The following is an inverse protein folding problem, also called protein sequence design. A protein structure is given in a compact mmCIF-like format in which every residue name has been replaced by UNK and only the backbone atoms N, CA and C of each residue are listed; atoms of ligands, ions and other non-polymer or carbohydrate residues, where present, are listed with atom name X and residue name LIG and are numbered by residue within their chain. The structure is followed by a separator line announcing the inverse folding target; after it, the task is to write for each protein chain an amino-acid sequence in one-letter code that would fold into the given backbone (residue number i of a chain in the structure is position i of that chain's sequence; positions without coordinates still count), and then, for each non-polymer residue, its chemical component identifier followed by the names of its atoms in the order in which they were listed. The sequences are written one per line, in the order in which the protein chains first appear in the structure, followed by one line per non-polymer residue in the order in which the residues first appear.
data_IF_777399955367
#
_entry.id   IF_777399955367
#
_cell.length_a   1.000
_cell.length_b   1.000
_cell.length_c   1.000
_cell.angle_alpha   90.00
_cell.angle_beta   90.00
_cell.angle_gamma   90.00
#
_symmetry.space_group_name_H-M   'P 1'
#
loop_
_entity.id
_entity.type
_entity.pdbx_description
1 polymer ?
#
# COMPACT_ATOMS: atom_id res chain seq x y z
N UNK A 1 -3.95 -16.77 -14.89
CA UNK A 1 -3.74 -15.76 -14.41
C UNK A 1 -3.72 -14.55 -15.85
N UNK A 2 -4.01 -14.54 -16.84
CA UNK A 2 -4.44 -13.28 -17.89
C UNK A 2 -5.70 -12.99 -17.14
N UNK A 3 -6.80 -13.59 -17.15
CA UNK A 3 -7.86 -13.64 -16.73
C UNK A 3 -8.62 -12.93 -15.58
N UNK A 4 -7.58 -13.91 -14.81
CA UNK A 4 -7.58 -12.61 -13.46
C UNK A 4 -7.29 -11.28 -13.37
N UNK A 5 -6.07 -10.90 -14.43
CA UNK A 5 -5.60 -9.41 -14.26
C UNK A 5 -7.09 -8.53 -15.38
N UNK A 6 -8.04 -9.50 -16.02
CA UNK A 6 -8.80 -8.46 -16.96
C UNK A 6 -10.27 -8.38 -15.97
N UNK A 7 -10.47 -9.54 -14.92
CA UNK A 7 -11.48 -9.22 -13.63
C UNK A 7 -10.79 -7.98 -12.64
N UNK A 8 -9.72 -8.39 -12.39
CA UNK A 8 -9.00 -7.04 -12.19
C UNK A 8 -9.02 -5.67 -12.25
N UNK A 9 -8.42 -5.61 -13.61
CA UNK A 9 -9.07 -3.87 -14.22
C UNK A 9 -10.62 -3.47 -14.18
N UNK A 10 -11.48 -4.73 -14.64
CA UNK A 10 -12.67 -3.96 -14.87
C UNK A 10 -13.29 -3.82 -13.47
N UNK A 11 -12.49 -4.56 -12.35
CA UNK A 11 -13.23 -4.35 -11.07
C UNK A 11 -12.36 -2.84 -10.58
N UNK A 12 -11.23 -2.87 -10.71
CA UNK A 12 -10.90 -1.47 -10.39
C UNK A 12 -11.67 -0.33 -10.99
N UNK A 13 -12.46 -0.16 -12.19
CA UNK A 13 -12.90 0.61 -12.66
C UNK A 13 -14.68 1.00 -12.34
N UNK A 14 -15.26 -0.22 -11.78
CA UNK A 14 -16.08 -0.27 -10.94
C UNK A 14 -16.16 0.30 -9.32
N UNK A 15 -15.16 -0.08 -9.03
CA UNK A 15 -14.93 0.03 -7.42
C UNK A 15 -14.73 1.40 -7.42
N UNK A 16 -13.66 2.11 -8.55
CA UNK A 16 -13.91 3.85 -8.57
C UNK A 16 -15.07 4.17 -9.12
N UNK A 17 -15.98 3.58 -9.74
CA UNK A 17 -16.93 4.30 -10.10
C UNK A 17 -18.15 4.81 -9.54
N UNK A 18 -18.50 3.70 -7.73
CA UNK A 18 -19.29 3.66 -7.01
C UNK A 18 -19.08 3.16 -5.61
N UNK A 19 -19.89 3.90 -4.64
CA UNK A 19 -19.42 3.10 -3.12
C UNK A 19 -19.25 1.45 -3.36
N UNK A 20 -18.42 1.19 -2.17
CA UNK A 20 -18.20 -0.48 -2.22
C UNK A 20 -19.68 -1.15 -2.47
N UNK A 21 -20.56 -0.34 -1.61
CA UNK A 21 -21.65 -1.26 -1.41
C UNK A 21 -22.76 -1.46 -2.68
N UNK A 22 -22.25 -0.57 -3.37
CA UNK A 22 -23.27 -0.21 -4.68
C UNK A 22 -22.75 -0.87 -5.98
N UNK A 23 -21.09 -1.30 -5.55
CA UNK A 23 -20.45 -2.03 -6.98
C UNK A 23 -21.26 -3.26 -6.63
N UNK A 24 -21.19 -3.78 -8.42
CA UNK A 24 -22.07 -4.72 -8.75
C UNK A 24 -20.98 -5.74 -9.41
N UNK A 25 -20.95 -7.17 -9.65
CA UNK A 25 -20.36 -8.09 -10.09
C UNK A 25 -20.58 -8.25 -11.27
N UNK A 26 -22.30 -7.91 -11.48
CA UNK A 26 -22.48 -8.09 -12.72
C UNK A 26 -21.92 -6.96 -14.12
N UNK A 27 -21.79 -5.55 -13.25
CA UNK A 27 -20.91 -4.51 -14.04
C UNK A 27 -19.42 -5.48 -14.39
N UNK A 28 -19.05 -5.82 -13.06
CA UNK A 28 -17.53 -6.42 -13.49
C UNK A 28 -17.35 -7.35 -14.35
N UNK A 29 -18.01 -8.42 -14.42
CA UNK A 29 -18.30 -9.36 -15.74
C UNK A 29 -18.34 -8.36 -17.05
N UNK A 30 -19.62 -7.68 -16.82
CA UNK A 30 -20.11 -7.19 -18.32
C UNK A 30 -18.54 -6.23 -18.95
N UNK A 31 -17.79 -5.55 -17.82
CA UNK A 31 -16.74 -4.45 -18.26
C UNK A 31 -15.43 -5.60 -18.29
N UNK A 32 -15.68 -6.66 -17.80
CA UNK A 32 -14.48 -8.17 -18.56
C UNK A 32 -14.72 -8.52 -19.58
N UNK A 33 -15.83 -8.64 -20.33
CA UNK A 33 -16.11 -9.75 -21.07
C UNK A 33 -16.00 -11.02 -21.10
N UNK A 34 -17.02 -11.42 -19.66
CA UNK A 34 -16.53 -12.79 -19.07
C UNK A 34 -17.50 -13.28 -19.29
N UNK A 35 -18.21 -14.65 -19.02
CA UNK A 35 -18.90 -15.49 -18.41
C UNK A 35 -19.55 -15.09 -17.16
N UNK A 36 -20.82 -15.34 -16.60
CA UNK A 36 -20.45 -15.17 -14.65
C UNK A 36 -19.64 -16.78 -14.33
N UNK A 37 -20.14 -17.84 -15.00
CA UNK A 37 -19.60 -18.67 -14.84
C UNK A 37 -17.97 -18.66 -14.23
N UNK A 38 -17.30 -18.04 -15.44
CA UNK A 38 -16.07 -17.33 -15.58
C UNK A 38 -15.60 -16.85 -14.54
N UNK A 39 -16.14 -16.21 -13.85
CA UNK A 39 -16.37 -15.01 -12.71
C UNK A 39 -16.10 -15.91 -11.51
N UNK A 40 -16.86 -16.38 -11.05
CA UNK A 40 -16.67 -17.48 -9.84
C UNK A 40 -15.64 -18.58 -10.15
N UNK A 41 -14.86 -18.79 -10.89
CA UNK A 41 -14.05 -20.04 -10.67
C UNK A 41 -12.72 -19.21 -10.30
N UNK A 42 -12.77 -17.84 -10.39
CA UNK A 42 -11.52 -17.13 -10.13
C UNK A 42 -11.57 -15.95 -8.56
N UNK A 43 -12.95 -15.82 -8.44
CA UNK A 43 -13.38 -14.84 -6.58
C UNK A 43 -14.75 -15.50 -6.23
N UNK A 44 -14.66 -15.53 -5.20
CA UNK A 44 -16.20 -15.71 -4.38
C UNK A 44 -17.13 -14.71 -4.40
N UNK A 45 -16.36 -13.63 -4.11
CA UNK A 45 -17.41 -12.39 -4.07
C UNK A 45 -16.43 -11.26 -4.85
N UNK A 46 -17.07 -9.89 -4.50
CA UNK A 46 -16.42 -8.97 -4.65
C UNK A 46 -15.63 -8.36 -3.58
N UNK A 47 -15.26 -8.78 -2.38
CA UNK A 47 -14.96 -8.82 -1.36
C UNK A 47 -13.32 -9.22 -1.62
N UNK A 48 -13.37 -10.91 -2.44
CA UNK A 48 -12.39 -11.11 -2.33
C UNK A 48 -11.62 -10.79 -3.91
N UNK A 49 -12.37 -9.83 -5.03
CA UNK A 49 -11.53 -9.16 -5.84
C UNK A 49 -10.65 -7.92 -5.22
N UNK A 50 -11.15 -7.21 -3.90
CA UNK A 50 -11.00 -6.28 -3.35
C UNK A 50 -9.57 -6.85 -2.92
N UNK A 51 -9.48 -7.60 -1.88
CA UNK A 51 -8.46 -8.31 -1.56
C UNK A 51 -7.33 -8.75 -2.77
N UNK A 52 -7.94 -9.08 -3.67
CA UNK A 52 -6.80 -9.59 -4.62
C UNK A 52 -5.75 -8.43 -5.63
N UNK A 53 -6.88 -7.02 -5.34
CA UNK A 53 -6.40 -5.87 -6.29
C UNK A 53 -5.22 -5.36 -4.81
N UNK A 54 -5.60 -5.36 -3.60
CA UNK A 54 -4.36 -4.49 -2.47
C UNK A 54 -3.30 -5.81 -2.77
N UNK A 55 -3.91 -7.28 -2.27
CA UNK A 55 -2.82 -7.93 -2.77
C UNK A 55 -1.12 -7.95 -3.68
N UNK A 56 -1.97 -7.74 -4.61
CA UNK A 56 -1.36 -7.97 -5.87
C UNK A 56 -0.45 -6.54 -6.05
N UNK A 57 -1.09 -5.31 -5.78
CA UNK A 57 -0.38 -3.96 -4.98
C UNK A 57 0.41 -4.28 -4.48
N UNK A 58 0.21 -4.83 -3.16
CA UNK A 58 1.36 -4.79 -2.24
C UNK A 58 2.35 -5.65 -2.29
N UNK A 59 2.34 -6.63 -3.02
CA UNK A 59 3.51 -7.56 -3.83
C UNK A 59 4.26 -6.22 -4.97
N UNK A 60 3.79 -6.14 -5.80
CA UNK A 60 4.18 -5.30 -6.76
C UNK A 60 5.00 -3.79 -6.06
N UNK A 61 4.53 -3.77 -4.73
CA UNK A 61 5.38 -2.36 -4.27
C UNK A 61 6.43 -3.04 -3.21
N UNK A 62 6.15 -3.90 -2.72
CA UNK A 62 7.59 -4.57 -2.19
C UNK A 62 8.70 -4.99 -3.31
N UNK A 63 8.36 -5.57 -4.33
CA UNK A 63 9.23 -6.05 -5.44
C UNK A 63 10.05 -4.43 -5.68
N UNK A 64 9.26 -2.98 -5.96
CA UNK A 64 9.60 -1.76 -6.17
C UNK A 64 10.63 -1.15 -4.96
N UNK A 65 10.64 -1.79 -3.73
CA UNK A 65 11.33 -1.36 -2.65
C UNK A 65 12.37 -2.32 -2.24
N UNK A 66 12.60 -3.34 -2.95
CA UNK A 66 13.86 -4.31 -3.14
C UNK A 66 14.59 -3.55 -3.83
N UNK A 67 14.10 -3.49 -5.35
CA UNK A 67 15.35 -2.77 -5.94
C UNK A 67 15.19 -1.33 -5.33
N UNK A 68 14.79 -0.73 -4.87
CA UNK A 68 15.30 0.63 -4.54
C UNK A 68 15.95 0.54 -3.20
N UNK A 69 15.83 -0.36 -2.53
CA UNK A 69 17.05 -0.97 -1.20
C UNK A 69 18.43 -1.63 -2.06
N UNK A 70 18.24 -2.11 -2.92
CA UNK A 70 19.81 -2.86 -3.72
C UNK A 70 19.77 -1.12 -4.68
N UNK A 71 19.61 -0.06 -4.62
CA UNK A 71 19.86 0.66 -5.54
C UNK A 71 20.62 1.49 -4.39
N UNK A 72 20.03 1.66 -3.22
CA UNK A 72 20.48 2.91 -2.74
C UNK A 72 21.12 2.15 -1.05
N UNK A 73 22.05 0.69 -1.87
CA UNK A 73 22.84 0.56 -0.98
C UNK A 73 22.43 0.02 0.64
N UNK A 74 20.75 -0.52 0.99
CA UNK A 74 20.05 -0.48 1.89
C UNK A 74 20.15 0.47 2.74
N UNK A 75 19.91 1.54 2.36
CA UNK A 75 19.18 2.51 2.52
C UNK A 75 18.00 2.66 3.28
N UNK A 76 17.53 2.55 4.20
CA UNK A 76 15.79 1.78 4.84
C UNK A 76 15.35 4.12 4.21
N UNK A 77 15.53 4.76 5.32
CA UNK A 77 15.29 6.17 5.36
C UNK A 77 15.19 6.40 4.02
N UNK A 78 16.55 6.64 2.94
CA UNK A 78 16.40 6.63 1.57
C UNK A 78 15.13 5.79 0.62
N UNK A 79 14.84 5.11 1.16
CA UNK A 79 13.72 3.34 1.06
C UNK A 79 12.04 4.49 0.83
N UNK A 80 12.08 5.07 2.42
CA UNK A 80 10.97 5.71 2.71
C UNK A 80 10.74 6.82 2.42
N UNK A 81 11.89 7.85 1.67
CA UNK A 81 11.34 8.99 0.98
C UNK A 81 10.96 8.82 -0.48
N UNK A 82 11.88 8.15 -1.32
CA UNK A 82 11.64 7.43 -2.14
C UNK A 82 10.04 6.93 -2.47
N UNK A 83 9.74 6.00 -1.67
CA UNK A 83 8.45 5.27 -1.39
C UNK A 83 7.19 6.20 -1.12
N UNK A 84 6.99 7.52 -0.74
CA UNK A 84 6.46 8.88 -0.87
C UNK A 84 6.28 9.24 -1.88
N UNK A 85 7.57 9.69 -3.09
CA UNK A 85 7.44 10.32 -3.94
C UNK A 85 6.52 9.11 -5.31
N UNK A 86 7.24 7.98 -4.96
CA UNK A 86 6.60 6.87 -6.22
C UNK A 86 4.70 6.86 -5.80
N UNK A 87 4.54 6.70 -4.49
CA UNK A 87 3.32 6.93 -4.37
C UNK A 87 2.77 7.57 -4.85
N UNK A 88 2.82 8.86 -4.62
CA UNK A 88 1.99 9.78 -4.84
C UNK A 88 2.36 10.16 -6.76
N UNK A 89 3.29 9.84 -7.07
CA UNK A 89 3.65 9.58 -8.83
C UNK A 89 2.36 9.04 -9.34
N UNK A 90 2.13 7.52 -8.50
CA UNK A 90 1.39 6.39 -8.88
C UNK A 90 -0.27 7.15 -8.92
N UNK A 91 -0.49 8.00 -7.87
CA UNK A 91 -2.02 8.19 -7.45
C UNK A 91 -1.98 9.47 -8.75
N UNK A 92 -0.95 10.36 -9.22
CA UNK A 92 -1.21 11.52 -9.99
C UNK A 92 -1.36 10.76 -11.21
N UNK A 93 -1.03 9.51 -11.69
CA UNK A 93 -1.46 8.52 -12.93
C UNK A 93 -2.50 8.18 -13.05
N UNK A 94 -3.12 7.83 -11.93
CA UNK A 94 -4.48 6.97 -11.58
C UNK A 94 -5.41 7.58 -11.00
N UNK A 95 -6.27 8.60 -11.64
CA UNK A 95 -7.80 8.85 -10.76
C UNK A 95 -8.42 7.89 -10.27
N UNK A 96 -8.46 6.63 -11.01
CA UNK A 96 -8.99 5.11 -11.36
C UNK A 96 -8.58 4.81 -9.77
N UNK A 97 -7.83 4.69 -9.09
CA UNK A 97 -6.81 4.14 -8.16
C UNK A 97 -7.33 4.80 -6.81
N UNK A 98 -7.52 6.40 -7.06
CA UNK A 98 -7.72 7.21 -6.04
C UNK A 98 -9.08 6.88 -5.52
N UNK A 99 -9.82 6.58 -6.39
CA UNK A 99 -11.30 7.00 -6.26
C UNK A 99 -11.79 5.65 -5.67
N UNK A 100 -10.99 3.99 -5.84
CA UNK A 100 -11.21 2.77 -5.61
C UNK A 100 -10.64 3.11 -4.51
N UNK A 101 -9.74 3.37 -3.70
CA UNK A 101 -9.63 3.58 -2.37
C UNK A 101 -10.39 4.55 -1.39
N UNK A 102 -10.78 5.55 -1.71
CA UNK A 102 -11.40 6.12 -1.37
C UNK A 102 -13.09 5.45 -1.00
N UNK A 103 -13.55 4.97 -2.27
CA UNK A 103 -15.05 3.93 -2.27
C UNK A 103 -14.84 3.30 -1.39
N UNK A 104 -13.84 2.09 -1.47
CA UNK A 104 -13.67 0.58 -0.87
C UNK A 104 -13.26 1.09 0.87
N UNK A 105 -12.22 1.57 0.97
CA UNK A 105 -12.18 2.57 2.65
C UNK A 105 -12.80 2.98 3.23
N UNK A 106 -13.91 3.77 2.52
CA UNK A 106 -15.12 4.37 3.66
C UNK A 106 -15.77 3.20 3.82
N UNK A 107 -16.26 2.34 3.27
CA UNK A 107 -16.28 0.64 3.75
C UNK A 107 -15.88 0.19 5.16
N UNK A 108 -16.64 -0.08 6.49
CA UNK A 108 -15.55 -0.47 8.00
C UNK A 108 -15.33 -2.30 7.30
N UNK A 109 -16.11 -3.12 7.35
CA UNK A 109 -15.66 -4.67 6.98
C UNK A 109 -14.31 -4.43 6.19
N UNK A 110 -14.24 -3.50 5.27
CA UNK A 110 -12.93 -3.18 4.22
C UNK A 110 -11.86 -2.54 4.80
N UNK A 111 -12.37 -1.82 5.83
CA UNK A 111 -11.18 -1.19 6.64
C UNK A 111 -10.29 -2.07 7.63
N UNK A 112 -11.13 -2.86 8.22
CA UNK A 112 -10.68 -4.20 8.95
C UNK A 112 -9.84 -5.10 7.64
N UNK A 113 -10.15 -5.46 7.33
CA UNK A 113 -9.78 -6.77 6.16
C UNK A 113 -8.28 -6.03 5.57
N UNK A 114 -8.08 -4.90 4.84
CA UNK A 114 -7.35 -4.21 4.98
C UNK A 114 -6.09 -3.24 5.68
N UNK A 115 -6.20 -3.91 6.96
CA UNK A 115 -5.66 -3.80 8.15
C UNK A 115 -5.30 -2.35 8.45
N UNK A 116 -6.04 -1.40 7.67
CA UNK A 116 -6.33 0.34 8.40
C UNK A 116 -6.62 0.97 9.58
N UNK A 117 -6.92 -0.68 10.26
CA UNK A 117 -6.98 -0.47 11.85
C UNK A 117 -5.89 0.09 12.69
N UNK A 118 -5.80 1.35 13.25
CA UNK A 118 -5.06 1.66 14.86
C UNK A 118 -4.35 0.63 14.39
N UNK A 119 -2.93 0.91 14.04
CA UNK A 119 -1.35 0.14 14.09
C UNK A 119 -1.68 -0.79 12.89
N UNK A 120 -0.42 -0.53 12.07
CA UNK A 120 0.00 -1.05 10.87
C UNK A 120 -0.02 -2.49 10.94
N UNK A 121 -1.26 -3.13 10.48
CA UNK A 121 -1.50 -4.34 10.12
C UNK A 121 -1.49 -4.66 8.38
N UNK A 122 0.01 -5.20 7.86
CA UNK A 122 -0.34 -5.62 6.53
C UNK A 122 -1.67 -5.99 6.14
N UNK A 123 -1.56 -5.45 4.93
CA UNK A 123 -2.83 -6.23 3.51
C UNK A 123 -2.62 -7.72 4.38
N UNK A 124 -4.42 -8.48 4.56
CA UNK A 124 -4.39 -9.76 4.77
C UNK A 124 -3.51 -9.78 2.62
N UNK A 125 -2.41 -11.49 3.11
CA UNK A 125 -1.65 -11.67 2.18
C UNK A 125 -0.56 -11.28 1.43
N UNK A 126 -0.52 -10.01 2.11
CA UNK A 126 1.61 -9.42 2.63
C UNK A 126 2.17 -10.49 3.56
N UNK A 127 3.58 -10.96 4.18
CA UNK A 127 4.24 -11.25 4.27
C UNK A 127 3.94 -10.83 6.01
N UNK A 128 3.40 -11.37 7.16
CA UNK A 128 3.36 -11.13 8.34
C UNK A 128 4.20 -10.15 8.85
N UNK A 129 4.13 -9.20 9.95
CA UNK A 129 4.94 -8.47 10.73
C UNK A 129 6.38 -8.85 10.82
N UNK A 130 6.40 -10.00 11.30
CA UNK A 130 7.91 -10.43 11.41
C UNK A 130 8.34 -10.88 9.97
N UNK A 131 8.02 -11.56 9.21
CA UNK A 131 8.14 -11.97 7.92
C UNK A 131 8.72 -10.86 6.97
N UNK A 132 8.33 -9.44 7.51
CA UNK A 132 8.20 -8.16 6.78
C UNK A 132 9.48 -7.63 7.00
N UNK A 133 9.83 -8.25 8.53
CA UNK A 133 11.01 -6.74 9.38
C UNK A 133 12.36 -7.64 9.31
N UNK A 134 12.17 -9.51 8.90
CA UNK A 134 13.43 -10.36 8.64
C UNK A 134 13.59 -10.18 7.16
N UNK A 135 12.94 -9.86 6.08
CA UNK A 135 13.16 -10.13 4.62
C UNK A 135 13.89 -8.61 5.04
N UNK A 136 13.22 -7.38 5.23
CA UNK A 136 13.88 -5.89 5.32
C UNK A 136 15.36 -6.23 6.48
N UNK A 137 16.04 -6.66 6.91
CA UNK A 137 16.86 -7.04 8.10
C UNK A 137 17.82 -7.51 6.79
N UNK A 138 17.40 -8.39 6.20
CA UNK A 138 18.34 -9.07 5.32
C UNK A 138 18.93 -8.02 3.89
N UNK A 139 18.00 -6.73 4.05
CA UNK A 139 18.21 -5.78 3.22
C UNK A 139 18.84 -4.20 3.14
N UNK A 140 18.45 -4.30 4.37
CA UNK A 140 19.22 -2.86 5.03
C UNK A 140 20.55 -2.95 6.15
N UNK A 141 21.21 -2.20 5.71
CA UNK A 141 22.43 -1.72 6.78
C UNK A 141 22.28 -1.85 8.60
N UNK A 142 21.60 -2.99 8.90
CA UNK A 142 20.84 -3.17 10.40
C UNK A 142 22.26 -2.51 11.27
N UNK A 143 23.64 -2.12 11.21
CA UNK A 143 25.01 -1.72 11.50
C UNK A 143 24.70 -0.43 11.87
N UNK A 144 23.86 0.87 11.17
CA UNK A 144 23.66 1.56 11.48
C UNK A 144 22.67 2.06 12.33
N UNK A 145 21.68 1.03 12.85
CA UNK A 145 21.20 1.37 13.87
C UNK A 145 21.66 1.27 15.24
N UNK A 146 20.84 1.94 16.25
CA UNK A 146 21.47 2.03 17.38
C UNK A 146 20.63 0.83 17.95
N UNK A 147 20.58 0.32 17.89
CA UNK A 147 19.78 -1.12 18.73
C UNK A 147 19.54 -1.55 17.65
N UNK A 148 19.81 -2.88 16.75
CA UNK A 148 20.18 -3.25 15.65
C UNK A 148 19.24 -4.83 15.75
N UNK A 149 18.01 -4.71 16.29
CA UNK A 149 17.41 -5.66 16.45
C UNK A 149 15.76 -5.50 15.63
N UNK A 150 15.09 -7.14 15.39
CA UNK A 150 14.21 -6.68 14.62
C UNK A 150 13.09 -6.15 15.64
N UNK A 151 12.50 -5.72 16.18
CA UNK A 151 11.64 -4.76 16.90
C UNK A 151 12.01 -3.59 16.86
N UNK A 152 13.26 -3.47 16.93
CA UNK A 152 13.46 -1.72 16.45
C UNK A 152 12.89 -1.31 15.10
N UNK A 153 13.49 -2.08 14.49
CA UNK A 153 12.92 -2.38 12.64
C UNK A 153 11.84 -1.83 12.83
N UNK A 154 10.53 -3.08 13.33
CA UNK A 154 9.34 -3.22 13.46
C UNK A 154 8.45 -1.99 13.90
N UNK A 155 9.05 -1.15 14.70
CA UNK A 155 8.78 0.28 15.08
C UNK A 155 9.04 0.97 14.12
N UNK A 156 10.37 1.31 13.68
CA UNK A 156 11.09 2.68 12.79
C UNK A 156 10.32 2.32 11.78
N UNK A 157 9.71 0.76 10.94
CA UNK A 157 8.79 0.59 9.50
C UNK A 157 7.39 1.28 10.13
N UNK A 158 6.57 1.15 11.16
CA UNK A 158 5.23 1.38 11.74
C UNK A 158 5.43 2.53 11.79
N UNK A 159 6.31 3.38 12.38
CA UNK A 159 6.07 4.86 12.35
C UNK A 159 6.28 5.69 10.97
N UNK A 160 7.52 5.22 9.76
CA UNK A 160 7.94 5.48 8.59
C UNK A 160 6.21 5.52 7.87
N UNK A 161 5.72 4.07 7.85
CA UNK A 161 4.78 3.36 7.08
C UNK A 161 3.72 4.19 7.57
N UNK A 162 3.07 4.72 9.12
CA UNK A 162 1.89 5.41 9.45
C UNK A 162 1.94 6.69 8.88
N UNK A 163 2.97 7.50 8.85
CA UNK A 163 3.72 9.06 8.78
C UNK A 163 3.38 8.77 7.14
N UNK A 164 3.68 7.63 6.29
CA UNK A 164 3.06 7.78 4.49
C UNK A 164 1.52 7.86 4.78
N UNK A 165 1.04 7.14 5.15
CA UNK A 165 -0.27 6.52 5.15
C UNK A 165 -0.91 8.01 5.21
N UNK A 166 -1.02 8.93 6.72
CA UNK A 166 -0.97 10.17 6.92
C UNK A 166 -1.04 11.28 5.91
N UNK A 167 0.02 11.17 5.52
CA UNK A 167 0.55 11.88 4.24
C UNK A 167 -0.41 11.92 2.40
N UNK A 168 -0.92 10.53 2.48
CA UNK A 168 -1.37 10.35 1.87
C UNK A 168 -3.09 10.57 1.53
N UNK A 169 -3.38 10.27 3.02
CA UNK A 169 -4.48 10.76 3.21
C UNK A 169 -4.56 12.04 3.01
N UNK A 170 -3.57 13.43 3.48
CA UNK A 170 -3.50 14.50 3.47
C UNK A 170 -3.34 15.23 1.80
N UNK A 171 -2.98 14.47 1.49
CA UNK A 171 -2.70 14.91 -0.54
C UNK A 171 -4.15 14.37 -1.02
N UNK A 172 -4.83 13.24 -0.67
CA UNK A 172 -6.22 13.04 -0.86
C UNK A 172 -7.26 14.20 -0.42
N UNK A 173 -7.13 14.63 0.70
CA UNK A 173 -8.05 15.81 0.87
C UNK A 173 -7.73 17.29 0.52
N UNK A 174 -6.83 17.23 0.35
CA UNK A 174 -6.11 18.90 0.10
C UNK A 174 -4.63 19.20 -0.96
N UNK A 175 -4.85 18.22 -2.40
CA UNK A 175 -3.63 17.85 -3.48
C UNK A 175 -3.00 18.94 -3.62
N UNK A 176 -3.25 20.27 -3.72
CA UNK A 176 -2.66 21.49 -3.80
C UNK A 176 -1.80 21.85 -2.65
N UNK A 177 -1.82 21.06 -1.54
CA UNK A 177 -0.88 21.31 -0.53
C UNK A 177 0.67 19.99 -0.26
N UNK A 178 0.39 19.70 -1.48
CA UNK A 178 1.39 18.64 -1.75
C UNK A 178 3.03 18.82 -1.52
N UNK A 179 3.59 20.17 -1.52
CA UNK A 179 4.73 20.59 -0.92
C UNK A 179 4.99 20.97 0.49
N UNK A 180 4.24 21.05 1.27
CA UNK A 180 3.56 20.95 2.39
C UNK A 180 3.62 19.68 3.15
N UNK A 181 2.82 19.06 2.41
CA UNK A 181 3.00 17.62 2.87
C UNK A 181 3.79 16.88 2.74
N UNK A 182 4.77 17.18 1.95
CA UNK A 182 5.83 16.32 1.56
C UNK A 182 7.03 16.96 2.62
N UNK A 183 7.48 17.81 2.89
CA UNK A 183 8.07 18.29 3.67
C UNK A 183 7.33 17.97 5.16
N UNK A 184 6.00 18.03 5.68
CA UNK A 184 5.83 17.16 7.14
C UNK A 184 6.32 15.53 7.05
N UNK A 185 5.79 15.03 6.22
CA UNK A 185 6.34 13.44 6.15
C UNK A 185 7.95 13.47 6.08
N UNK A 186 8.92 14.28 4.98
CA UNK A 186 10.35 14.37 5.70
C UNK A 186 10.61 14.89 7.05
N UNK A 187 10.08 15.77 7.49
CA UNK A 187 10.35 16.05 8.74
C UNK A 187 10.20 15.10 9.22
N UNK A 188 9.04 14.06 9.40
CA UNK A 188 8.64 12.94 10.95
C UNK A 188 10.06 11.91 10.27
N UNK A 189 9.93 11.80 9.08
CA UNK A 189 11.56 10.17 9.04
C UNK A 189 12.37 11.62 9.62
N UNK A 190 12.82 12.12 9.58
CA UNK A 190 13.99 12.69 10.51
C UNK A 190 14.24 12.76 11.52
N UNK A 191 12.84 13.08 12.28
CA UNK A 191 12.77 12.56 13.75
C UNK A 191 12.89 11.19 14.11
N UNK A 192 12.08 10.08 13.09
CA UNK A 192 12.45 8.88 13.44
C UNK A 192 13.44 8.27 13.21
N UNK A 193 14.77 8.99 12.23
CA UNK A 193 15.90 8.93 12.00
C UNK A 193 16.59 9.04 13.05
N UNK A 194 16.36 9.91 13.61
CA UNK A 194 17.71 10.22 14.98
C UNK A 194 17.50 9.52 15.98
N UNK A 195 16.10 9.33 16.11
CA UNK A 195 15.98 8.24 17.42
C UNK A 195 16.18 6.62 17.08
N UNK A 196 16.58 6.56 15.94
CA UNK A 196 16.96 4.66 15.20
C UNK A 196 18.46 4.94 14.85
N UNK A 197 19.09 5.73 14.41
CA UNK A 197 20.76 5.23 13.90
C UNK A 197 21.39 5.87 14.84
N UNK A 198 23.02 5.23 14.79
CA UNK A 198 23.89 5.86 15.60
C UNK A 198 24.36 7.37 14.73
N UNK A 199 24.89 7.87 15.85
CA UNK A 199 24.95 9.63 15.39
C UNK A 199 26.02 9.11 14.82
#
# INVERSE_FOLDING_TARGET
EAKKQVIRQAAIKEFARVPFEKASINQIIQNADISRGSFYTYFEDKQDVVRYIFEDNARQMQECCERELERNDGDLFGMLEWLFEFTIHKLEESKEMIELVRNVCSYQENTRAMGFEIGYRPPMGSPGKEETAQWLAKRIRMERFARPSAEELDVVLQLGVTSLILAVRFYYEQPDQLEQIRKRYLDSLEVIKHGALIS
#
